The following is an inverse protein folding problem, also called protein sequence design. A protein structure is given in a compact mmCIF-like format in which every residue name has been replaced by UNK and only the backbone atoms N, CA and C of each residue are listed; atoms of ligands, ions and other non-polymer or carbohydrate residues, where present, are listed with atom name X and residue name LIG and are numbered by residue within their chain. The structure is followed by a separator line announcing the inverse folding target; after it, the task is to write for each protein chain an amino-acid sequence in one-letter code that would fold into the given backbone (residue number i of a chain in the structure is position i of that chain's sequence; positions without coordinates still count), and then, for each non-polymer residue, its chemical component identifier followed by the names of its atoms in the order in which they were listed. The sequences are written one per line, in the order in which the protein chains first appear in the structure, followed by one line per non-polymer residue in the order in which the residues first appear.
data_IF_183979503696
#
_entry.id   IF_183979503696
#
_cell.length_a   1.000
_cell.length_b   1.000
_cell.length_c   1.000
_cell.angle_alpha   90.00
_cell.angle_beta   90.00
_cell.angle_gamma   90.00
#
_symmetry.space_group_name_H-M   'P 1'
#
loop_
_entity.id
_entity.type
_entity.pdbx_description
1 polymer ?
#
# COMPACT_ATOMS: atom_id res chain seq x y z
N UNK A 1 11.87 -23.72 -6.89
CA UNK A 1 10.66 -22.91 -7.08
C UNK A 1 9.87 -23.15 -5.65
N UNK A 2 9.36 -21.77 -4.87
CA UNK A 2 9.26 -22.17 -3.40
C UNK A 2 7.69 -21.51 -4.20
N UNK A 3 6.41 -22.00 -3.57
CA UNK A 3 4.80 -22.07 -3.74
C UNK A 3 4.44 -20.98 -2.76
N UNK A 4 5.37 -20.73 -1.62
CA UNK A 4 5.40 -19.34 -1.07
C UNK A 4 4.82 -18.73 -1.46
N UNK A 5 3.35 -17.66 -0.55
CA UNK A 5 2.32 -16.92 -0.62
C UNK A 5 2.77 -15.67 0.34
N UNK A 6 2.63 -14.89 -0.37
CA UNK A 6 3.42 -13.99 1.10
C UNK A 6 1.99 -12.66 1.54
N UNK A 7 1.92 -12.17 2.43
CA UNK A 7 1.06 -11.85 3.12
C UNK A 7 1.26 -10.26 3.16
N UNK A 8 0.75 -9.04 2.33
CA UNK A 8 1.26 -7.60 2.11
C UNK A 8 -0.03 -7.10 2.73
N UNK A 9 0.28 -5.99 3.80
CA UNK A 9 -0.50 -5.24 4.15
C UNK A 9 0.00 -3.88 3.64
N UNK A 10 -0.87 -2.84 3.20
CA UNK A 10 -1.00 -1.39 2.94
C UNK A 10 -1.68 -0.72 3.73
N UNK A 11 -0.65 0.16 4.38
CA UNK A 11 -1.71 1.47 5.45
C UNK A 11 -1.97 2.69 5.05
N UNK A 12 -2.98 3.53 5.26
CA UNK A 12 -3.40 4.87 4.93
C UNK A 12 -4.00 4.88 6.48
N UNK A 13 -3.95 6.13 6.74
CA UNK A 13 -5.23 6.88 8.02
C UNK A 13 -6.62 6.72 7.80
N UNK A 14 -7.20 7.02 6.28
CA UNK A 14 -8.21 6.80 6.14
C UNK A 14 -8.89 5.54 5.55
N UNK A 15 -8.10 4.76 4.71
CA UNK A 15 -8.10 4.02 4.12
C UNK A 15 -9.27 3.55 2.90
N UNK A 16 -9.50 4.76 2.27
CA UNK A 16 -9.97 5.17 1.33
C UNK A 16 -9.85 5.12 -0.16
N UNK A 17 -8.57 5.67 -0.22
CA UNK A 17 -7.82 5.98 -1.49
C UNK A 17 -5.97 5.04 -2.11
N UNK A 18 -5.10 5.78 -1.23
CA UNK A 18 -3.60 5.60 -1.38
C UNK A 18 -3.57 3.76 -1.12
N UNK A 19 -4.23 3.49 -0.14
CA UNK A 19 -3.72 2.10 0.53
C UNK A 19 -5.03 0.94 -0.55
N UNK A 20 -5.91 1.67 -0.88
CA UNK A 20 -6.86 1.18 -1.59
C UNK A 20 -6.39 0.62 -3.07
N UNK A 21 -5.58 1.71 -3.37
CA UNK A 21 -5.11 1.14 -4.92
C UNK A 21 -4.21 0.42 -4.94
N UNK A 22 -2.89 0.74 -3.73
CA UNK A 22 -2.10 -0.61 -3.31
C UNK A 22 -2.36 -1.95 -3.13
N UNK A 23 -3.66 -2.36 -3.01
CA UNK A 23 -3.94 -3.49 -2.75
C UNK A 23 -4.73 -4.25 -3.88
N UNK A 24 -5.45 -3.08 -4.85
CA UNK A 24 -5.76 -3.84 -5.98
C UNK A 24 -4.41 -4.13 -7.17
N UNK A 25 -3.41 -2.77 -6.90
CA UNK A 25 -2.62 -3.34 -7.90
C UNK A 25 -1.86 -4.24 -7.36
N UNK A 26 -1.32 -4.55 -6.43
CA UNK A 26 -1.06 -5.79 -6.06
C UNK A 26 -1.79 -6.94 -6.24
N UNK A 27 -3.02 -6.96 -6.00
CA UNK A 27 -3.35 -8.83 -5.72
C UNK A 27 -3.52 -8.74 -7.03
N UNK A 28 -3.52 -7.88 -8.38
CA UNK A 28 -3.44 -8.26 -10.02
C UNK A 28 -1.77 -8.46 -10.39
N UNK A 29 -0.65 -7.68 -10.16
CA UNK A 29 0.96 -7.57 -10.70
C UNK A 29 1.31 -8.45 -9.80
N UNK A 30 0.77 -8.80 -8.60
CA UNK A 30 1.46 -10.10 -8.07
C UNK A 30 1.44 -11.57 -8.41
N UNK A 31 0.62 -11.85 -9.27
CA UNK A 31 0.13 -12.95 -10.03
C UNK A 31 0.25 -14.22 -9.01
N UNK A 32 -0.67 -14.01 -7.85
CA UNK A 32 -0.84 -15.36 -7.26
C UNK A 32 0.23 -15.39 -5.92
N UNK A 33 1.27 -14.68 -6.27
CA UNK A 33 2.99 -14.75 -5.24
C UNK A 33 2.43 -13.91 -4.61
N UNK A 34 1.55 -12.95 -4.18
CA UNK A 34 1.21 -12.08 -3.13
C UNK A 34 -0.90 -12.42 -2.65
N UNK A 35 -0.59 -12.28 -1.18
CA UNK A 35 -2.14 -11.76 -1.07
C UNK A 35 -2.01 -10.31 -0.33
N UNK A 36 -3.16 -9.81 -1.15
CA UNK A 36 -2.94 -7.88 -0.50
C UNK A 36 -3.76 -7.63 0.12
N UNK A 37 -3.50 -6.95 1.28
CA UNK A 37 -4.61 -6.35 2.11
C UNK A 37 -4.47 -5.03 2.44
N UNK A 38 -5.28 -4.01 3.18
CA UNK A 38 -5.55 -3.00 3.17
C UNK A 38 -6.43 -2.05 4.37
N UNK A 39 -5.92 -1.03 5.23
CA UNK A 39 -6.60 -0.80 6.49
C UNK A 39 -5.95 0.49 6.88
N UNK A 40 -6.76 1.17 7.55
CA UNK A 40 -6.28 2.52 8.17
C UNK A 40 -6.51 2.57 9.79
N UNK A 41 -5.70 3.66 10.31
CA UNK A 41 -6.32 4.03 11.67
C UNK A 41 -7.37 4.20 12.41
N UNK A 42 -8.00 5.05 11.17
CA UNK A 42 -9.27 5.65 11.47
C UNK A 42 -9.80 5.78 10.04
N UNK A 43 -10.55 4.45 9.74
CA UNK A 43 -11.13 4.34 8.42
C UNK A 43 -12.58 4.86 8.23
N UNK A 44 -12.43 6.08 7.12
CA UNK A 44 -13.82 6.42 6.61
C UNK A 44 -14.97 5.59 6.65
N UNK A 45 -14.78 3.97 6.07
CA UNK A 45 -16.16 3.34 5.76
C UNK A 45 -16.39 3.58 4.72
N UNK A 46 -16.11 4.19 3.78
CA UNK A 46 -16.05 4.27 2.38
C UNK A 46 -14.96 4.49 1.38
N UNK A 47 -14.83 3.43 0.40
CA UNK A 47 -13.66 3.87 -0.59
C UNK A 47 -14.02 5.06 -1.89
N UNK A 48 -13.11 5.92 -2.06
CA UNK A 48 -13.15 7.11 -2.68
C UNK A 48 -13.44 6.88 -3.90
N UNK A 49 -14.48 7.29 -4.58
CA UNK A 49 -15.17 7.29 -6.29
C UNK A 49 -13.89 6.99 -7.06
N UNK A 50 -13.07 8.20 -7.25
CA UNK A 50 -11.86 8.05 -7.49
C UNK A 50 -11.10 7.05 -7.91
N UNK A 51 -10.83 6.95 -6.81
CA UNK A 51 -9.96 5.40 -6.61
C UNK A 51 -10.56 4.47 -7.99
N UNK A 52 -12.01 3.87 -7.36
CA UNK A 52 -12.72 2.53 -7.91
C UNK A 52 -12.61 3.15 -9.46
N UNK A 53 -12.57 4.40 -10.06
CA UNK A 53 -12.99 4.96 -11.34
C UNK A 53 -11.45 4.52 -12.10
N UNK A 54 -10.20 4.75 -11.36
CA UNK A 54 -8.99 5.01 -11.77
C UNK A 54 -8.74 3.24 -11.91
N UNK A 55 -8.76 2.48 -11.19
CA UNK A 55 -8.98 1.14 -11.20
C UNK A 55 -9.35 0.48 -12.08
N UNK A 56 -10.39 0.39 -12.21
CA UNK A 56 -11.81 -0.12 -13.28
C UNK A 56 -11.33 0.68 -15.15
N UNK A 57 -10.97 1.72 -15.09
CA UNK A 57 -10.56 2.09 -15.93
C UNK A 57 -8.97 1.84 -16.44
N UNK A 58 -7.95 1.19 -15.78
CA UNK A 58 -6.93 0.84 -15.76
C UNK A 58 -6.72 -1.22 -16.10
N UNK A 59 -7.90 -1.50 -15.71
CA UNK A 59 -8.21 -2.96 -15.72
C UNK A 59 -7.50 -3.88 -14.36
N UNK A 60 -7.92 -2.87 -13.31
CA UNK A 60 -7.45 -3.36 -12.19
C UNK A 60 -8.77 -3.87 -11.01
N UNK A 61 -8.74 -4.89 -10.14
CA UNK A 61 -9.88 -5.46 -9.48
C UNK A 61 -10.80 -4.28 -8.28
N UNK A 62 -11.61 -3.90 -8.13
CA UNK A 62 -12.44 -3.04 -7.23
C UNK A 62 -13.05 -3.74 -6.83
N UNK A 63 -13.58 -5.56 -6.78
CA UNK A 63 -14.46 -6.10 -6.44
C UNK A 63 -13.69 -6.28 -4.89
N UNK A 64 -14.57 -6.15 -3.72
CA UNK A 64 -14.77 -6.37 -2.39
C UNK A 64 -14.00 -5.30 -1.76
N UNK A 65 -13.62 -4.14 -2.64
CA UNK A 65 -12.49 -3.22 -1.87
C UNK A 65 -13.67 -2.62 -0.61
N UNK A 66 -13.00 -2.05 0.34
CA UNK A 66 -13.48 -1.66 1.69
C UNK A 66 -12.82 -1.25 2.60
N UNK A 67 -13.05 0.23 2.80
CA UNK A 67 -12.67 0.90 4.05
C UNK A 67 -12.50 0.24 5.20
N UNK A 68 -11.45 -0.05 5.92
CA UNK A 68 -11.25 -0.86 7.29
C UNK A 68 -10.47 -0.51 8.21
N UNK A 69 -10.44 -0.89 9.70
CA UNK A 69 -9.68 -0.63 10.51
C UNK A 69 -8.19 -1.62 10.44
N UNK A 70 -7.67 -1.20 10.84
CA UNK A 70 -5.88 -1.90 11.25
C UNK A 70 -6.52 -3.28 12.14
N UNK A 71 -7.20 -2.92 12.71
CA UNK A 71 -7.38 -3.89 14.30
C UNK A 71 -8.06 -5.22 13.79
N UNK A 72 -8.33 -4.97 12.38
CA UNK A 72 -8.88 -6.25 11.57
C UNK A 72 -7.55 -7.23 11.85
N UNK A 73 -6.40 -6.99 11.09
CA UNK A 73 -5.29 -7.51 10.87
C UNK A 73 -4.03 -7.70 12.11
N UNK A 74 -4.82 -7.06 13.31
CA UNK A 74 -4.00 -7.04 14.75
C UNK A 74 -4.35 -8.47 15.57
N UNK A 75 -5.08 -9.01 15.11
CA UNK A 75 -5.66 -10.20 16.24
C UNK A 75 -4.73 -11.57 15.75
N UNK A 76 -4.84 -12.28 17.16
CA UNK A 76 -4.21 -13.21 16.50
C UNK A 76 -4.60 -14.83 15.57
N UNK A 77 -5.94 -14.39 15.40
CA UNK A 77 -7.00 -15.21 13.73
C UNK A 77 -6.48 -14.23 12.43
N UNK A 78 -5.75 -12.88 12.63
CA UNK A 78 -5.64 -12.24 11.10
C UNK A 78 -4.52 -13.52 10.47
N UNK A 79 -4.51 -12.84 9.31
CA UNK A 79 -3.52 -13.77 8.35
C UNK A 79 -2.01 -12.96 8.88
N UNK A 80 -1.47 -13.90 9.13
CA UNK A 80 0.29 -13.17 9.41
C UNK A 80 0.89 -12.53 8.29
N UNK A 81 1.25 -10.73 8.71
CA UNK A 81 1.95 -10.47 7.77
C UNK A 81 3.06 -10.40 7.09
N UNK A 82 3.64 -10.50 5.84
CA UNK A 82 5.10 -10.55 5.46
C UNK A 82 5.28 -9.19 5.66
N UNK A 83 4.86 -7.95 5.17
CA UNK A 83 5.70 -7.17 4.80
C UNK A 83 4.33 -6.01 5.28
N UNK A 84 4.88 -5.02 5.87
CA UNK A 84 3.42 -3.43 5.94
C UNK A 84 4.31 -2.22 5.31
N UNK A 85 3.87 -1.53 4.58
CA UNK A 85 3.78 -0.61 4.35
C UNK A 85 2.94 0.21 4.34
N UNK A 86 3.74 1.93 5.25
CA UNK A 86 2.95 2.64 4.74
C UNK A 86 2.33 3.77 3.76
N UNK A 87 1.12 4.38 3.28
CA UNK A 87 1.61 4.64 1.84
C UNK A 87 1.15 6.33 2.10
N UNK A 88 0.78 6.80 3.07
CA UNK A 88 1.07 7.95 3.87
C UNK A 88 1.76 8.20 4.95
N UNK A 89 2.13 9.75 5.15
CA UNK A 89 3.05 10.07 5.91
C UNK A 89 2.20 9.92 7.45
N UNK A 90 0.92 10.46 7.72
CA UNK A 90 0.12 10.35 8.71
C UNK A 90 -0.16 9.09 9.46
N UNK A 91 -0.09 8.19 8.56
CA UNK A 91 0.17 6.89 8.92
C UNK A 91 1.35 6.25 9.47
N UNK A 92 2.40 6.55 8.99
CA UNK A 92 3.91 6.58 9.84
C UNK A 92 3.90 6.80 11.02
N UNK A 93 3.44 8.34 10.97
CA UNK A 93 3.77 8.50 12.26
C UNK A 93 2.51 8.16 13.39
N UNK A 94 1.87 7.48 13.26
CA UNK A 94 0.88 6.94 14.39
C UNK A 94 1.05 5.79 15.25
N UNK A 95 0.92 5.87 16.09
CA UNK A 95 1.08 4.53 17.32
C UNK A 95 0.52 2.97 16.55
N UNK A 96 1.04 2.42 15.77
CA UNK A 96 0.96 1.41 14.84
C UNK A 96 0.84 -0.01 15.96
N UNK A 97 -0.24 -0.46 15.82
CA UNK A 97 -0.72 -2.45 16.62
C UNK A 97 1.39 -2.52 16.24
N UNK A 98 1.58 -3.74 17.42
CA UNK A 98 2.37 -4.74 17.13
C UNK A 98 1.32 -6.14 16.20
N UNK A 99 2.25 -6.30 15.39
CA UNK A 99 1.76 -6.95 13.85
C UNK A 99 2.28 -8.14 14.37
N UNK A 100 1.33 -9.17 14.43
CA UNK A 100 1.86 -11.06 14.16
C UNK A 100 3.01 -11.33 13.77
N UNK A 101 3.79 -12.10 13.61
CA UNK A 101 5.09 -12.75 12.52
C UNK A 101 6.19 -11.82 12.53
N UNK A 102 6.01 -10.07 13.17
CA UNK A 102 7.19 -9.62 12.99
C UNK A 102 7.47 -9.16 11.30
N UNK A 103 6.69 -8.69 10.60
CA UNK A 103 6.85 -8.31 9.08
C UNK A 103 8.00 -7.13 8.92
N UNK A 104 8.56 -7.31 7.81
CA UNK A 104 9.52 -6.18 7.23
C UNK A 104 8.43 -4.97 6.67
N UNK A 105 8.85 -3.77 7.54
CA UNK A 105 8.10 -2.53 7.59
C UNK A 105 9.10 -1.80 6.23
N UNK A 106 7.62 -0.97 5.33
CA UNK A 106 8.60 0.62 4.36
C UNK A 106 7.71 1.72 4.55
N UNK A 107 7.84 2.95 4.12
CA UNK A 107 7.08 3.58 4.28
C UNK A 107 7.14 4.01 2.54
N UNK A 108 6.33 3.75 1.90
CA UNK A 108 5.79 4.14 0.85
C UNK A 108 4.99 5.54 0.67
N UNK A 109 5.51 6.48 1.51
CA UNK A 109 4.73 7.69 1.30
C UNK A 109 4.31 8.68 0.11
N UNK A 110 3.30 8.86 -0.30
CA UNK A 110 3.04 9.88 -2.04
C UNK A 110 1.89 10.38 -0.98
N UNK A 111 1.81 11.71 -2.28
CA UNK A 111 0.82 12.46 -1.81
C UNK A 111 -0.57 12.16 -1.48
N UNK A 112 -1.47 12.67 -0.85
CA UNK A 112 -3.26 12.14 -1.03
C UNK A 112 -3.82 12.96 -1.93
N UNK A 113 -4.34 11.79 -3.18
CA UNK A 113 -4.51 12.40 -4.24
C UNK A 113 -6.11 12.94 -3.83
N UNK A 114 -7.16 12.56 -2.85
CA UNK A 114 -8.15 13.33 -2.63
C UNK A 114 -8.68 14.06 -1.66
N UNK A 115 -6.76 14.78 -1.76
CA UNK A 115 -6.85 16.36 -0.68
C UNK A 115 -7.11 17.18 -1.91
N UNK A 116 -6.36 16.91 -3.55
CA UNK A 116 -6.85 18.19 -4.56
C UNK A 116 -8.11 18.33 -4.65
N UNK A 117 -8.21 20.01 -4.91
CA UNK A 117 -9.33 20.28 -4.93
C UNK A 117 -9.04 21.38 -6.33
N UNK A 118 -10.67 21.07 -6.73
CA UNK A 118 -10.56 21.62 -8.41
C UNK A 118 -11.64 20.77 -9.01
N UNK A 119 -11.77 20.58 -10.20
CA UNK A 119 -12.53 20.13 -11.22
C UNK A 119 -12.44 18.33 -11.19
N UNK A 120 -13.32 17.84 -11.59
CA UNK A 120 -13.40 16.25 -11.08
C UNK A 120 -12.29 15.70 -12.45
N UNK A 121 -11.58 16.66 -13.62
CA UNK A 121 -10.65 16.09 -14.23
C UNK A 121 -9.43 16.22 -13.66
N UNK A 122 -9.22 17.50 -12.80
CA UNK A 122 -7.84 17.76 -11.54
C UNK A 122 -7.93 16.42 -11.08
N UNK A 123 -9.02 16.57 -9.68
CA UNK A 123 -8.91 14.81 -9.09
C UNK A 123 -8.64 13.67 -9.98
N UNK A 124 -9.07 13.40 -10.51
CA UNK A 124 -8.77 11.77 -11.98
C UNK A 124 -7.17 11.83 -12.28
N UNK A 125 -6.76 13.28 -12.53
CA UNK A 125 -5.25 13.29 -12.86
C UNK A 125 -4.57 13.03 -11.55
N UNK A 126 -5.03 13.55 -10.51
CA UNK A 126 -4.11 13.42 -9.11
C UNK A 126 -4.52 11.50 -9.09
N UNK A 127 -5.36 11.64 -9.14
CA UNK A 127 -5.53 9.93 -8.82
C UNK A 127 -4.50 8.52 -9.76
N UNK A 128 -4.75 9.08 -10.82
CA UNK A 128 -3.97 8.35 -12.08
C UNK A 128 -2.16 8.61 -11.70
N UNK A 129 -1.75 10.17 -11.00
CA UNK A 129 -0.46 10.29 -10.83
C UNK A 129 -0.48 9.22 -9.63
N UNK A 130 -0.83 8.92 -8.74
CA UNK A 130 -0.84 8.46 -7.46
C UNK A 130 -0.95 6.94 -7.85
N UNK A 131 -1.89 6.42 -8.57
CA UNK A 131 -1.75 5.28 -9.36
C UNK A 131 -0.42 4.89 -9.79
N UNK A 132 0.03 5.45 -10.90
CA UNK A 132 1.21 5.75 -11.20
C UNK A 132 2.65 5.54 -10.15
N UNK A 133 2.52 6.27 -9.74
CA UNK A 133 3.44 6.02 -8.61
C UNK A 133 3.48 4.49 -7.68
N UNK A 134 1.87 4.15 -7.39
CA UNK A 134 2.18 2.83 -6.37
C UNK A 134 2.62 1.53 -7.40
N UNK A 135 2.09 1.47 -8.84
CA UNK A 135 2.10 0.98 -9.60
C UNK A 135 3.90 0.55 -9.61
N UNK A 136 4.27 2.01 -9.95
CA UNK A 136 6.06 1.36 -10.15
C UNK A 136 6.81 1.24 -8.84
N UNK A 137 6.53 1.47 -7.64
CA UNK A 137 6.68 0.75 -6.38
C UNK A 137 6.37 -0.84 -6.09
N UNK A 138 5.22 -1.32 -6.80
CA UNK A 138 4.85 -2.89 -6.31
C UNK A 138 6.06 -2.99 -7.68
N UNK A 139 5.29 -2.92 -9.25
CA UNK A 139 6.71 -3.06 -9.83
C UNK A 139 7.88 -3.90 -9.70
N UNK A 140 8.67 -2.95 -9.02
CA UNK A 140 9.64 -3.13 -8.59
C UNK A 140 9.75 -4.02 -7.23
N UNK A 141 9.18 -4.16 -6.22
CA UNK A 141 8.76 -5.04 -5.18
C UNK A 141 8.28 -6.52 -6.10
N UNK A 142 7.68 -6.63 -6.54
CA UNK A 142 7.44 -8.26 -7.36
C UNK A 142 8.72 -8.63 -8.01
N UNK A 143 9.31 -7.64 -8.52
CA UNK A 143 10.77 -8.75 -9.11
C UNK A 143 11.84 -8.52 -8.05
N UNK A 144 11.75 -8.02 -6.90
CA UNK A 144 12.68 -8.81 -6.14
C UNK A 144 12.84 -9.79 -5.75
N UNK A 145 14.13 -10.85 -6.13
CA UNK A 145 14.17 -12.17 -5.51
C UNK A 145 13.71 -12.19 -4.31
N UNK A 146 12.54 -12.14 -3.56
CA UNK A 146 12.21 -12.16 -1.76
C UNK A 146 13.24 -13.47 -1.21
N UNK A 147 13.15 -14.20 -1.55
CA UNK A 147 13.73 -15.47 -1.07
C UNK A 147 14.85 -15.51 -1.17
N UNK A 148 15.60 -15.07 -1.94
CA UNK A 148 17.09 -14.96 -1.94
C UNK A 148 17.96 -13.81 -0.65
N UNK A 149 16.85 -12.79 -0.94
CA UNK A 149 17.51 -11.73 0.14
C UNK A 149 17.37 -11.78 1.53
N UNK A 150 18.54 -11.80 2.39
CA UNK A 150 18.39 -11.54 3.76
C UNK A 150 17.36 -10.76 4.08
N UNK A 151 17.16 -10.58 5.31
CA UNK A 151 15.93 -9.50 6.12
C UNK A 151 16.47 -8.01 5.83
N UNK A 152 17.68 -8.13 6.27
CA UNK A 152 18.20 -6.38 6.23
C UNK A 152 18.33 -6.01 4.58
N UNK A 153 19.04 -6.51 3.89
CA UNK A 153 19.12 -6.46 2.45
C UNK A 153 17.86 -5.96 1.96
N UNK A 154 16.69 -6.88 2.39
CA UNK A 154 15.28 -6.78 1.76
C UNK A 154 14.95 -5.43 2.15
N UNK A 155 14.85 -4.96 4.13
CA UNK A 155 14.27 -3.99 4.32
C UNK A 155 15.24 -2.50 3.50
N UNK A 156 16.07 -2.82 3.33
CA UNK A 156 16.97 -1.44 2.36
C UNK A 156 16.35 -1.19 1.17
N UNK A 157 16.10 -2.63 0.27
CA UNK A 157 16.02 -2.49 -0.97
C UNK A 157 14.41 -2.20 -0.74
N UNK A 158 13.51 -1.90 0.28
CA UNK A 158 12.11 -1.57 0.28
C UNK A 158 11.76 -0.38 0.34
N UNK A 159 13.13 0.20 1.46
CA UNK A 159 13.44 1.73 1.78
C UNK A 159 13.30 2.85 0.15
N UNK A 160 14.55 1.79 -0.38
CA UNK A 160 14.94 3.03 -1.64
C UNK A 160 13.60 2.74 -2.79
N UNK A 161 12.55 1.97 -2.77
CA UNK A 161 11.80 2.03 -3.52
C UNK A 161 10.82 2.66 -2.83
N UNK A 162 10.57 2.99 -1.29
CA UNK A 162 9.96 4.18 -1.46
C UNK A 162 10.41 5.67 -1.49
N UNK A 163 11.22 5.52 -1.72
CA UNK A 163 11.82 7.39 -2.41
C UNK A 163 12.43 7.44 -3.53
N UNK A 164 11.28 6.64 -4.37
CA UNK A 164 11.46 6.84 -5.59
C UNK A 164 10.63 8.17 -5.90
N UNK A 165 10.59 8.41 -7.15
CA UNK A 165 9.51 9.45 -7.67
C UNK A 165 8.00 9.15 -7.58
N UNK A 166 7.77 10.62 -6.59
CA UNK A 166 6.30 10.93 -5.76
C UNK A 166 6.36 10.67 -4.44
N UNK A 167 7.69 10.17 -3.59
CA UNK A 167 7.89 10.47 -2.53
C UNK A 167 7.45 11.27 -1.87
N UNK A 168 6.97 11.58 -0.47
CA UNK A 168 6.69 12.43 0.48
C UNK A 168 7.89 12.81 0.65
N UNK A 169 8.22 14.11 1.43
CA UNK A 169 9.68 14.60 2.30
C UNK A 169 9.56 13.40 3.49
N UNK A 170 8.42 13.36 3.91
CA UNK A 170 8.63 12.60 5.73
C UNK A 170 8.99 11.27 5.55
N UNK A 171 9.31 10.64 4.11
CA UNK A 171 9.68 9.27 3.70
C UNK A 171 11.28 9.16 4.16
N UNK A 172 11.84 10.36 4.06
CA UNK A 172 13.18 11.01 4.05
C UNK A 172 13.51 10.90 6.00
N UNK A 173 12.84 11.72 6.50
CA UNK A 173 12.86 11.68 8.15
C UNK A 173 13.12 10.40 9.06
N UNK A 174 12.09 9.44 8.07
CA UNK A 174 12.14 8.21 8.74
C UNK A 174 13.73 7.42 8.84
N UNK A 175 14.39 7.39 9.49
CA UNK A 175 15.78 7.23 9.46
C UNK A 175 16.13 6.31 10.65
#
# INVERSE_FOLDING_TARGET
MTDRVYNVLFLCTGNTARSILAESILRKDGMGRFNAFSAGSHPKGEVNPFALKVLAAQGYPTEGARSKNWDEFATPEAPKMDFVFTVCDSAAGEACPVWPGHPVTAHWGIEDPAAVEGTDIEKERAFNLAFRYLRNRITQFTALPIESLDRLTLKNRLREIGEEEGATHNAQLVN
#
